data_IF_853805604556
#
_entry.id   IF_853805604556
#
_cell.length_a   1.000
_cell.length_b   1.000
_cell.length_c   1.000
_cell.angle_alpha   90.00
_cell.angle_beta   90.00
_cell.angle_gamma   90.00
#
_symmetry.space_group_name_H-M   'P 1'
#
loop_
_entity.id
_entity.type
_entity.pdbx_description
1 polymer ?
#
# COMPACT_ATOMS: atom_id res chain seq x y z
N UNK A 1 3.34 -6.05 8.35
CA UNK A 1 2.83 -5.35 7.31
C UNK A 1 3.99 -4.32 6.86
N UNK A 2 3.99 -3.95 7.58
CA UNK A 2 4.95 -2.20 7.65
C UNK A 2 6.21 -2.46 7.10
N UNK A 3 7.25 -3.52 7.80
CA UNK A 3 8.56 -4.12 7.08
C UNK A 3 8.06 -4.85 5.59
N UNK A 4 7.09 -5.29 5.55
CA UNK A 4 6.97 -5.79 4.07
C UNK A 4 6.94 -4.34 3.14
N UNK A 5 6.17 -3.47 3.52
CA UNK A 5 5.79 -2.42 2.66
C UNK A 5 7.50 -1.33 2.10
N UNK A 6 7.45 -1.51 3.81
CA UNK A 6 8.88 -0.62 3.82
C UNK A 6 10.05 -0.86 2.64
N UNK A 7 10.67 -2.46 2.78
CA UNK A 7 11.13 -3.04 1.94
C UNK A 7 11.05 -2.98 0.66
N UNK A 8 9.60 -3.01 0.12
CA UNK A 8 8.94 -3.04 -1.40
C UNK A 8 9.23 -1.86 -2.12
N UNK A 9 9.89 -2.27 -3.45
CA UNK A 9 10.02 -1.24 -4.29
C UNK A 9 8.57 -0.95 -5.29
N UNK A 10 7.85 -1.78 -5.26
CA UNK A 10 6.30 -2.11 -6.15
C UNK A 10 5.44 -2.64 -4.60
N UNK A 11 4.33 -2.00 -4.69
CA UNK A 11 3.38 -2.23 -3.75
C UNK A 11 1.79 -2.60 -4.50
N UNK A 12 1.46 -3.84 -4.52
CA UNK A 12 -0.09 -3.95 -5.42
C UNK A 12 -0.71 -4.40 -4.34
N UNK A 13 -1.81 -3.27 -4.31
CA UNK A 13 -3.48 -3.90 -3.82
C UNK A 13 -4.05 -4.68 -4.58
N UNK A 14 -4.37 -5.80 -3.93
CA UNK A 14 -4.97 -6.75 -4.54
C UNK A 14 -7.16 -6.87 -4.19
N UNK A 15 -6.96 -6.79 -2.57
CA UNK A 15 -8.05 -6.99 -1.60
C UNK A 15 -8.10 -5.66 -0.85
N UNK A 16 -9.50 -5.17 -0.48
CA UNK A 16 -9.37 -3.93 0.54
C UNK A 16 -9.68 -4.51 1.84
N UNK A 17 -8.59 -5.13 2.79
CA UNK A 17 -8.89 -5.12 3.78
C UNK A 17 -8.91 -4.22 4.84
N UNK A 18 -9.35 -3.46 5.60
CA UNK A 18 -9.70 -2.71 6.57
C UNK A 18 -8.32 -2.17 6.99
N UNK A 19 -7.39 -3.29 7.49
CA UNK A 19 -5.64 -2.81 7.85
C UNK A 19 -5.28 -1.93 6.93
N UNK A 20 -5.17 -2.41 5.33
CA UNK A 20 -4.74 -1.68 4.24
C UNK A 20 -5.27 0.17 3.83
N UNK A 21 -6.63 0.12 4.40
CA UNK A 21 -7.31 1.48 4.07
C UNK A 21 -6.59 2.42 5.59
N UNK A 22 -6.36 1.54 6.48
CA UNK A 22 -5.63 2.69 7.87
C UNK A 22 -4.03 2.64 7.61
N UNK A 23 -3.77 2.17 6.67
CA UNK A 23 -2.11 2.21 6.21
C UNK A 23 -1.98 3.53 6.63
N UNK A 24 -0.71 3.77 6.88
CA UNK A 24 0.10 4.96 6.83
C UNK A 24 0.77 5.35 5.52
N UNK A 25 0.24 6.21 5.12
CA UNK A 25 0.20 6.46 3.51
C UNK A 25 1.70 6.65 2.92
N UNK A 26 2.38 7.37 4.31
CA UNK A 26 3.59 8.07 4.18
C UNK A 26 4.64 6.36 3.69
N UNK A 27 4.11 5.27 4.19
CA UNK A 27 5.48 4.48 4.18
C UNK A 27 5.02 3.66 2.60
N UNK A 28 4.10 4.77 1.49
CA UNK A 28 3.95 4.34 0.25
C UNK A 28 4.85 5.17 -1.11
N UNK A 29 5.41 6.41 -0.17
CA UNK A 29 6.23 7.72 -0.54
C UNK A 29 7.24 7.06 -1.33
N UNK A 30 7.69 7.57 -2.66
CA UNK A 30 9.00 6.92 -3.84
C UNK A 30 8.49 5.29 -4.45
N UNK A 31 7.54 4.93 -3.88
CA UNK A 31 7.01 3.90 -4.17
C UNK A 31 6.42 3.56 -5.34
N UNK A 32 6.25 2.56 -6.44
CA UNK A 32 5.16 2.49 -7.44
C UNK A 32 3.92 1.42 -6.64
N UNK A 33 2.85 2.42 -6.57
CA UNK A 33 2.14 1.91 -6.23
C UNK A 33 0.64 1.47 -7.65
N UNK A 34 0.68 0.11 -7.68
CA UNK A 34 -0.76 0.19 -8.25
C UNK A 34 -2.60 -0.15 -7.27
N UNK A 35 -3.04 -0.04 -7.11
CA UNK A 35 -4.11 0.18 -6.11
C UNK A 35 -5.28 -0.28 -7.71
N UNK A 36 -5.23 -1.34 -7.49
CA UNK A 36 -6.66 -2.34 -8.45
C UNK A 36 -8.04 -1.66 -7.77
N UNK A 37 -7.76 -1.39 -6.41
CA UNK A 37 -9.01 -1.29 -5.44
C UNK A 37 -9.51 -0.04 -5.21
N UNK A 38 -8.86 0.90 -5.59
CA UNK A 38 -9.33 2.29 -5.23
C UNK A 38 -9.15 3.10 -4.10
N UNK A 39 -8.37 1.95 -3.00
CA UNK A 39 -8.43 2.19 -1.76
C UNK A 39 -7.22 3.42 -1.27
N UNK A 40 -6.17 3.50 -2.23
CA UNK A 40 -5.38 4.61 -1.90
C UNK A 40 -5.47 5.41 -2.66
N UNK A 41 -6.43 5.46 -3.53
CA UNK A 41 -6.64 7.10 -4.16
C UNK A 41 -6.67 8.19 -3.14
#
# INVERSE_FOLDING_TARGET
>A
MNEAVRAADIVLLLVDHNEFVRLDRTLLAQKIVHDTRGVWS
#
